data_IF_267980987915
#
_entry.id   IF_267980987915
#
_cell.length_a   1.000
_cell.length_b   1.000
_cell.length_c   1.000
_cell.angle_alpha   90.00
_cell.angle_beta   90.00
_cell.angle_gamma   90.00
#
_symmetry.space_group_name_H-M   'P 1'
#
loop_
_entity.id
_entity.type
_entity.pdbx_description
1 polymer ?
#
# COMPACT_ATOMS: atom_id res chain seq x y z
N UNK A 1 34.20 -23.55 6.58
CA UNK A 1 33.47 -23.16 7.57
C UNK A 1 32.33 -23.01 6.24
N UNK A 2 30.89 -23.59 6.26
CA UNK A 2 30.21 -23.56 5.22
C UNK A 2 29.17 -22.15 5.65
N UNK A 3 29.45 -20.92 5.20
CA UNK A 3 28.79 -19.99 5.24
C UNK A 3 26.74 -19.83 4.79
N UNK A 4 25.88 -20.58 6.02
CA UNK A 4 24.63 -20.34 5.88
C UNK A 4 24.12 -19.04 5.25
N UNK A 5 23.93 -18.34 4.17
CA UNK A 5 23.18 -17.38 3.55
C UNK A 5 21.67 -17.56 4.24
N UNK A 6 21.25 -16.81 4.95
CA UNK A 6 19.75 -16.86 5.69
C UNK A 6 19.59 -15.97 4.67
N UNK A 7 18.96 -16.28 3.58
CA UNK A 7 17.72 -15.92 2.93
C UNK A 7 16.91 -15.64 3.40
N UNK A 8 16.52 -13.98 4.13
CA UNK A 8 15.41 -13.57 4.44
C UNK A 8 14.09 -13.15 3.29
N UNK A 9 13.46 -14.52 3.31
CA UNK A 9 11.95 -13.65 2.48
C UNK A 9 11.26 -13.02 3.31
N UNK A 10 11.82 -11.57 2.31
CA UNK A 10 10.91 -10.16 2.76
C UNK A 10 9.85 -10.29 2.16
N UNK A 11 8.67 -10.14 2.48
CA UNK A 11 7.23 -9.94 1.54
C UNK A 11 7.30 -8.81 0.60
N UNK A 12 7.10 -9.34 -0.90
CA UNK A 12 7.51 -8.36 -1.83
C UNK A 12 6.98 -6.97 -1.28
N UNK A 13 5.71 -6.58 -0.49
CA UNK A 13 5.08 -5.50 -0.08
C UNK A 13 6.09 -4.71 0.97
N UNK A 14 6.93 -5.21 1.17
CA UNK A 14 7.97 -4.68 2.39
C UNK A 14 9.34 -4.40 1.55
N UNK A 15 9.62 -4.72 0.17
CA UNK A 15 10.67 -4.35 -0.56
C UNK A 15 10.56 -3.17 -1.39
N UNK A 16 9.26 -2.45 -1.53
CA UNK A 16 9.19 -1.08 -2.91
C UNK A 16 9.48 -0.23 -2.21
N UNK A 17 9.65 -0.24 -0.97
CA UNK A 17 10.99 1.11 -0.61
C UNK A 17 12.36 1.07 0.12
N UNK A 18 12.65 -0.03 -0.08
CA UNK A 18 13.62 -0.51 0.92
C UNK A 18 14.81 -0.38 -0.25
N UNK A 19 15.39 -0.27 -1.23
CA UNK A 19 16.46 -0.57 -2.11
C UNK A 19 17.60 1.02 -2.04
N UNK A 20 16.86 1.68 -0.99
CA UNK A 20 17.95 3.02 -0.30
C UNK A 20 17.86 3.45 1.02
N UNK A 21 17.35 1.92 1.78
CA UNK A 21 17.47 2.00 3.08
C UNK A 21 18.75 2.05 4.03
N UNK A 22 19.52 2.55 4.65
CA UNK A 22 20.86 2.65 5.26
C UNK A 22 20.52 1.98 6.71
N UNK A 23 20.66 0.98 6.84
CA UNK A 23 21.19 0.27 7.94
C UNK A 23 21.64 1.07 8.85
N UNK A 24 21.38 1.80 10.14
CA UNK A 24 21.74 3.10 10.62
C UNK A 24 22.22 2.20 12.31
N UNK A 25 22.01 1.14 12.69
CA UNK A 25 21.81 0.02 13.56
C UNK A 25 21.66 -1.06 13.39
N UNK A 26 22.61 -1.83 14.09
CA UNK A 26 22.75 -3.35 14.18
C UNK A 26 24.00 -4.03 15.07
N UNK A 27 22.72 -4.27 15.94
CA UNK A 27 23.62 -4.64 17.28
C UNK A 27 22.35 -6.09 18.43
N UNK A 28 23.31 -6.78 19.06
CA UNK A 28 22.37 -7.45 19.63
C UNK A 28 21.13 -7.96 19.07
N UNK A 29 20.93 -8.60 17.73
CA UNK A 29 20.10 -8.99 17.58
C UNK A 29 18.43 -7.62 16.88
N UNK A 30 18.90 -6.81 17.54
CA UNK A 30 18.12 -5.59 16.32
C UNK A 30 18.46 -4.50 15.73
N UNK A 31 18.04 -4.77 14.73
CA UNK A 31 18.04 -3.81 13.36
C UNK A 31 17.48 -2.76 13.46
N UNK A 32 18.13 -1.19 12.76
CA UNK A 32 17.43 -0.52 12.71
C UNK A 32 17.92 0.51 11.09
N UNK A 33 16.77 -0.06 10.30
CA UNK A 33 16.82 0.89 8.97
C UNK A 33 16.29 2.28 9.13
N UNK A 34 17.66 3.55 8.65
CA UNK A 34 16.84 4.81 7.89
C UNK A 34 16.70 4.65 6.98
N UNK A 35 15.21 5.31 6.08
CA UNK A 35 15.24 5.55 5.12
C UNK A 35 14.49 6.69 4.53
N UNK A 36 14.13 7.48 3.42
CA UNK A 36 14.20 8.38 2.76
C UNK A 36 14.34 8.99 1.63
N UNK A 37 13.40 10.21 1.38
CA UNK A 37 13.89 10.63 -0.34
C UNK A 37 13.78 12.40 -0.12
N UNK A 38 13.97 12.90 -0.98
CA UNK A 38 13.36 14.19 -0.96
C UNK A 38 13.58 14.34 -2.82
N UNK A 39 12.32 14.85 -3.17
CA UNK A 39 11.73 14.44 -4.32
C UNK A 39 11.51 16.69 -4.54
N UNK A 40 12.38 17.33 -5.60
CA UNK A 40 11.95 18.55 -6.08
C UNK A 40 10.67 18.01 -7.19
N UNK A 41 9.90 18.79 -7.01
CA UNK A 41 9.27 18.39 -8.28
C UNK A 41 7.99 19.66 -9.04
N UNK A 42 8.23 19.99 -9.93
CA UNK A 42 6.80 20.79 -10.61
C UNK A 42 5.92 19.86 -11.84
N UNK A 43 4.56 19.81 -11.68
CA UNK A 43 3.71 19.36 -12.40
C UNK A 43 3.94 20.58 -13.41
N UNK A 44 4.07 20.32 -14.74
CA UNK A 44 3.72 20.99 -15.87
C UNK A 44 2.07 20.75 -16.21
N UNK A 45 0.73 21.21 -16.07
CA UNK A 45 0.31 21.06 -16.99
C UNK A 45 -0.60 22.09 -17.98
N UNK A 46 -1.33 21.63 -18.83
CA UNK A 46 -1.92 22.55 -19.66
C UNK A 46 -3.18 22.22 -20.12
N UNK A 47 -4.28 23.26 -18.78
CA UNK A 47 -5.48 22.18 -18.83
C UNK A 47 -6.65 22.84 -19.53
N UNK A 48 -6.42 24.06 -20.25
CA UNK A 48 -7.00 24.46 -21.24
C UNK A 48 -5.96 25.82 -22.35
N UNK A 49 -6.58 26.22 -22.57
CA UNK A 49 -5.95 27.52 -23.55
C UNK A 49 -5.45 28.74 -22.40
N UNK A 50 -6.59 29.10 -21.52
CA UNK A 50 -6.47 30.06 -21.05
C UNK A 50 -6.03 29.91 -19.26
N UNK A 51 -5.88 28.38 -18.88
CA UNK A 51 -5.36 28.34 -17.46
C UNK A 51 -4.15 27.08 -17.69
N UNK A 52 -3.29 27.50 -16.81
CA UNK A 52 -2.38 26.71 -16.64
C UNK A 52 -2.59 26.17 -14.98
N UNK A 53 -2.55 24.80 -14.90
CA UNK A 53 -2.39 24.20 -13.15
C UNK A 53 -0.73 23.97 -13.18
N UNK A 54 -0.03 25.06 -13.33
CA UNK A 54 1.43 24.21 -12.84
C UNK A 54 1.84 24.79 -11.78
N UNK A 55 2.20 23.79 -10.93
CA UNK A 55 2.29 23.69 -9.44
C UNK A 55 3.78 23.06 -9.10
N UNK A 56 4.16 23.71 -7.84
CA UNK A 56 5.35 22.62 -7.17
C UNK A 56 4.76 21.74 -5.85
N UNK A 57 5.06 20.54 -6.86
CA UNK A 57 4.91 19.76 -5.63
C UNK A 57 6.08 18.53 -5.00
N UNK A 58 6.88 19.79 -4.64
CA UNK A 58 8.00 19.23 -4.12
C UNK A 58 8.13 18.53 -2.56
N UNK A 59 8.22 17.75 -2.19
CA UNK A 59 8.01 16.74 -1.12
C UNK A 59 9.44 15.77 -0.33
N UNK A 60 9.46 15.69 0.84
CA UNK A 60 10.48 15.07 1.18
C UNK A 60 9.22 13.68 2.03
N UNK A 61 10.18 12.72 2.38
CA UNK A 61 9.63 11.73 3.10
C UNK A 61 10.42 10.57 3.83
N UNK A 62 10.49 10.12 4.98
CA UNK A 62 11.23 9.62 5.50
C UNK A 62 10.59 8.41 6.72
N UNK A 63 11.44 7.81 6.80
CA UNK A 63 10.70 6.64 7.71
C UNK A 63 12.38 5.59 8.20
N UNK A 64 11.43 4.62 9.51
CA UNK A 64 12.33 3.81 10.23
C UNK A 64 11.84 2.36 10.08
N UNK A 65 12.32 1.35 9.75
CA UNK A 65 11.92 0.45 10.02
C UNK A 65 12.52 -0.85 11.24
N UNK A 66 12.42 -1.11 12.08
CA UNK A 66 12.64 -1.75 13.25
C UNK A 66 12.54 -3.19 12.90
N UNK A 67 13.33 -3.85 13.49
CA UNK A 67 13.34 -5.16 13.44
C UNK A 67 14.14 -5.89 14.85
N UNK A 68 13.79 -6.88 15.78
CA UNK A 68 14.49 -7.03 16.93
C UNK A 68 13.94 -8.87 16.94
N UNK A 69 15.09 -9.42 16.86
CA UNK A 69 14.91 -10.81 16.75
C UNK A 69 14.79 -11.54 18.76
N UNK A 70 13.49 -11.80 18.89
CA UNK A 70 12.60 -12.34 20.04
C UNK A 70 13.43 -13.69 20.46
N UNK A 71 12.84 -14.51 19.71
CA UNK A 71 13.92 -16.20 19.78
C UNK A 71 14.48 -16.25 18.61
N UNK A 72 14.58 -17.49 18.25
CA UNK A 72 15.51 -17.92 16.87
C UNK A 72 13.79 -18.41 16.12
N UNK A 73 13.12 -17.97 16.84
CA UNK A 73 11.36 -18.48 15.55
C UNK A 73 10.70 -16.84 15.59
N UNK A 74 10.70 -16.29 16.66
CA UNK A 74 10.06 -15.23 16.68
C UNK A 74 10.85 -14.01 16.73
N UNK A 75 10.29 -12.93 15.94
CA UNK A 75 10.59 -11.19 15.26
C UNK A 75 9.89 -10.31 15.67
N UNK A 76 10.18 -9.32 16.53
CA UNK A 76 9.26 -8.02 16.72
C UNK A 76 9.73 -7.15 15.30
N UNK A 77 8.73 -6.85 14.93
CA UNK A 77 8.83 -5.60 13.97
C UNK A 77 7.63 -4.66 14.11
N UNK A 78 8.61 -3.19 13.33
CA UNK A 78 7.82 -2.16 13.51
C UNK A 78 8.22 -1.21 12.09
N UNK A 79 7.19 -0.31 11.46
CA UNK A 79 7.51 0.68 10.46
C UNK A 79 7.12 2.04 10.95
N UNK A 80 7.62 3.02 10.65
CA UNK A 80 7.25 4.46 10.55
C UNK A 80 7.24 4.81 9.29
N UNK A 81 6.62 5.96 8.85
CA UNK A 81 6.94 6.27 7.59
C UNK A 81 6.51 7.73 7.49
N UNK A 82 6.83 8.95 7.29
CA UNK A 82 6.26 10.24 7.24
C UNK A 82 6.40 10.86 6.06
N UNK A 83 5.69 12.04 5.99
CA UNK A 83 5.32 12.79 4.43
C UNK A 83 5.58 14.39 4.85
N UNK A 84 6.35 15.54 4.48
CA UNK A 84 6.33 16.40 4.27
C UNK A 84 6.75 17.55 3.32
N UNK A 85 5.30 17.49 2.94
CA UNK A 85 4.88 18.59 1.78
C UNK A 85 6.30 19.97 1.98
N UNK A 86 7.01 20.29 0.59
CA UNK A 86 7.85 21.58 0.76
C UNK A 86 7.87 22.53 -0.35
N UNK A 87 6.27 22.83 -0.84
CA UNK A 87 5.91 23.09 -2.27
C UNK A 87 5.04 24.53 -2.10
N UNK A 88 5.06 25.15 -0.08
CA UNK A 88 4.14 26.03 -0.18
C UNK A 88 5.51 26.33 1.25
N UNK A 89 4.77 28.33 1.39
CA UNK A 89 5.64 28.82 2.23
C UNK A 89 5.30 28.30 3.80
N UNK A 90 6.09 28.94 4.29
CA UNK A 90 6.53 28.35 6.03
C UNK A 90 5.00 28.12 6.61
N UNK A 91 5.23 27.36 7.27
CA UNK A 91 3.60 27.51 8.53
C UNK A 91 2.36 27.35 7.24
N UNK A 92 2.63 26.56 5.85
CA UNK A 92 1.31 26.40 4.62
C UNK A 92 1.70 25.09 4.56
N UNK A 93 2.75 24.57 4.79
CA UNK A 93 3.26 22.76 4.31
C UNK A 93 2.22 21.89 5.29
N UNK A 94 1.46 20.89 4.21
CA UNK A 94 1.27 19.69 5.11
C UNK A 94 1.98 18.73 5.30
N UNK A 95 1.93 18.01 6.35
CA UNK A 95 2.80 16.94 7.04
C UNK A 95 1.54 15.69 7.34
N UNK A 96 1.71 14.13 6.74
CA UNK A 96 1.05 12.98 7.01
C UNK A 96 2.09 12.00 7.49
N UNK A 97 1.82 11.31 8.53
CA UNK A 97 2.13 10.02 8.57
C UNK A 97 1.11 8.63 7.66
N UNK A 98 2.15 8.08 6.77
CA UNK A 98 2.12 7.31 6.20
C UNK A 98 1.83 5.81 6.48
N UNK A 99 2.81 5.52 7.86
CA UNK A 99 2.99 4.18 8.40
C UNK A 99 3.26 4.88 9.50
N UNK A 100 2.32 3.22 10.13
CA UNK A 100 2.90 3.34 11.65
C UNK A 100 2.38 2.19 12.12
N UNK A 101 2.49 1.24 12.03
CA UNK A 101 2.14 -0.15 12.41
C UNK A 101 3.80 -0.87 13.33
N UNK A 102 3.35 -1.77 14.02
CA UNK A 102 4.04 -2.92 14.53
C UNK A 102 3.45 -4.25 14.78
N UNK A 103 4.24 -4.98 14.49
CA UNK A 103 3.22 -6.58 14.48
C UNK A 103 4.90 -8.01 14.83
N UNK A 104 4.66 -9.02 14.86
CA UNK A 104 5.35 -9.97 15.26
C UNK A 104 4.92 -11.09 13.94
N UNK A 105 6.35 -11.55 13.60
CA UNK A 105 6.56 -12.69 12.87
C UNK A 105 7.09 -14.19 13.59
N UNK A 106 5.87 -14.89 12.89
CA UNK A 106 6.52 -16.64 13.92
C UNK A 106 7.10 -17.40 12.53
N UNK A 107 8.52 -17.04 12.03
CA UNK A 107 8.88 -18.51 11.36
C UNK A 107 7.83 -18.45 9.78
N UNK A 108 7.31 -19.43 9.55
CA UNK A 108 6.87 -19.74 8.14
C UNK A 108 5.18 -20.35 8.66
N UNK A 109 4.84 -19.94 10.07
CA UNK A 109 3.50 -19.19 10.64
C UNK A 109 3.25 -18.39 10.11
N UNK A 110 3.48 -17.33 9.67
CA UNK A 110 3.66 -16.02 8.94
C UNK A 110 4.23 -14.82 10.15
N UNK A 111 2.80 -13.74 9.82
CA UNK A 111 3.22 -12.45 10.44
C UNK A 111 1.81 -12.02 10.85
N UNK A 112 1.71 -10.92 12.10
CA UNK A 112 0.41 -10.45 12.06
C UNK A 112 0.90 -8.67 12.43
N UNK A 113 0.55 -7.54 11.89
CA UNK A 113 0.38 -6.53 12.39
C UNK A 113 -0.64 -5.77 12.46
N UNK A 114 -0.64 -4.80 13.63
CA UNK A 114 -1.69 -3.80 13.78
C UNK A 114 -1.09 -2.28 13.68
N UNK A 115 -2.08 -1.40 12.81
CA UNK A 115 -1.58 0.08 12.92
C UNK A 115 -2.34 0.57 11.64
N UNK A 116 -1.35 1.94 11.38
CA UNK A 116 -2.21 2.56 9.93
C UNK A 116 -0.56 1.86 9.33
N UNK A 117 -1.77 0.72 8.17
CA UNK A 117 -0.96 0.02 7.12
C UNK A 117 -1.44 0.27 5.75
N UNK A 118 -1.02 -0.44 4.88
CA UNK A 118 -1.91 -0.78 3.40
C UNK A 118 -2.69 -1.74 3.82
N UNK A 119 -3.85 -1.64 3.17
CA UNK A 119 -5.08 -2.55 3.20
C UNK A 119 -5.17 -3.29 2.09
N UNK A 120 -5.82 -5.00 2.68
CA UNK A 120 -5.00 -5.88 1.68
C UNK A 120 -5.49 -5.55 0.53
N UNK A 121 -6.87 -5.02 -0.13
CA UNK A 121 -7.13 -5.18 -1.11
C UNK A 121 -5.64 -4.35 -2.30
N UNK A 122 -5.46 -3.79 -1.79
CA UNK A 122 -3.71 -2.66 -2.30
C UNK A 122 -3.10 -3.99 -2.60
N UNK A 123 -3.03 -4.99 -2.54
CA UNK A 123 -2.20 -6.30 -3.11
C UNK A 123 -2.15 -6.48 -4.54
N UNK A 124 -3.49 -6.14 -4.59
CA UNK A 124 -3.49 -6.51 -6.61
C UNK A 124 -3.67 -5.07 -6.94
N UNK A 125 -3.62 -3.85 -6.46
CA UNK A 125 -3.40 -3.05 -6.74
C UNK A 125 -1.47 -2.39 -7.28
N UNK A 126 -0.98 -2.95 -6.10
CA UNK A 126 0.55 -2.91 -6.49
C UNK A 126 0.95 -3.29 -7.71
N UNK A 127 0.50 -4.17 -8.36
CA UNK A 127 1.09 -4.33 -9.59
C UNK A 127 0.92 -3.64 -10.62
N UNK A 128 0.11 -2.82 -10.61
CA UNK A 128 0.23 -1.67 -11.58
C UNK A 128 0.92 -0.28 -11.24
N UNK A 129 0.77 0.00 -9.74
CA UNK A 129 1.15 1.25 -9.28
C UNK A 129 2.28 1.51 -9.39
N UNK A 130 2.99 1.24 -10.01
CA UNK A 130 4.25 1.40 -10.92
C UNK A 130 4.85 2.63 -11.78
N UNK A 131 3.95 3.60 -11.59
CA UNK A 131 4.16 5.10 -12.34
C UNK A 131 4.78 5.90 -12.00
N UNK A 132 5.36 6.91 -12.36
CA UNK A 132 6.60 7.49 -12.07
C UNK A 132 5.88 8.87 -11.05
N UNK A 133 4.84 9.16 -11.60
CA UNK A 133 4.11 10.56 -10.93
C UNK A 133 2.81 9.80 -10.88
N UNK A 134 2.06 9.78 -11.65
CA UNK A 134 1.20 9.36 -11.95
C UNK A 134 0.44 7.96 -12.23
N UNK A 135 -0.25 7.07 -11.35
CA UNK A 135 -0.18 6.10 -10.63
C UNK A 135 -1.39 5.23 -9.21
N UNK A 136 -1.93 4.36 -9.30
CA UNK A 136 -2.62 3.77 -8.42
C UNK A 136 -3.85 4.87 -8.25
N UNK A 137 -4.48 5.58 -9.02
CA UNK A 137 -5.46 6.60 -9.30
C UNK A 137 -6.99 5.80 -9.88
N UNK A 138 -6.63 4.40 -9.96
CA UNK A 138 -8.14 4.04 -10.49
C UNK A 138 -9.06 3.83 -9.26
N UNK A 139 -8.81 2.74 -7.70
CA UNK A 139 -9.56 2.84 -6.81
C UNK A 139 -8.96 2.97 -5.43
N UNK A 140 -6.97 2.69 -5.84
CA UNK A 140 -6.79 2.70 -4.78
C UNK A 140 -6.45 4.13 -4.12
N UNK A 141 -6.59 4.64 -2.96
CA UNK A 141 -6.72 5.74 -2.30
C UNK A 141 -6.25 5.59 -1.06
N UNK A 142 -5.54 6.62 -0.03
CA UNK A 142 -5.05 6.85 1.56
C UNK A 142 -6.97 7.11 1.88
N UNK A 143 -7.18 6.13 3.04
CA UNK A 143 -8.18 6.81 4.20
C UNK A 143 -9.48 5.92 2.76
N UNK A 144 -9.39 5.22 2.14
CA UNK A 144 -11.10 5.09 1.05
C UNK A 144 -10.67 3.20 1.57
N UNK A 145 -11.50 3.08 2.45
CA UNK A 145 -11.70 1.75 3.48
C UNK A 145 -10.26 1.26 3.76
N UNK A 146 -10.34 -0.08 2.62
CA UNK A 146 -8.93 -0.86 2.76
C UNK A 146 -8.31 -0.91 1.28
N UNK A 147 -8.53 0.24 1.00
CA UNK A 147 -7.82 0.19 -0.60
C UNK A 147 -6.54 0.75 -0.94
N UNK A 148 -6.10 1.35 0.06
CA UNK A 148 -4.92 1.98 -0.03
C UNK A 148 -3.94 2.00 1.32
N UNK A 149 -3.42 2.61 2.07
CA UNK A 149 -3.03 2.99 3.28
C UNK A 149 -4.44 3.42 4.13
N UNK A 150 -4.56 3.07 5.64
CA UNK A 150 -5.67 3.12 6.34
C UNK A 150 -5.53 2.68 7.94
N UNK A 151 -6.32 3.45 8.74
CA UNK A 151 -6.21 3.16 9.92
C UNK A 151 -6.60 2.14 10.76
N UNK A 152 -6.05 1.67 11.82
CA UNK A 152 -6.80 0.60 12.68
C UNK A 152 -6.92 -0.68 11.89
N UNK A 153 -6.25 -1.51 10.95
CA UNK A 153 -6.28 -2.50 10.53
C UNK A 153 -5.07 -3.94 10.88
N UNK A 154 -5.84 -4.57 11.57
CA UNK A 154 -5.20 -5.91 12.10
C UNK A 154 -4.91 -6.92 10.72
N UNK A 155 -3.78 -7.18 10.10
CA UNK A 155 -3.31 -8.08 8.91
C UNK A 155 -2.15 -8.76 9.36
N UNK A 156 -3.15 -10.26 8.78
CA UNK A 156 -2.30 -11.25 9.08
C UNK A 156 -1.96 -12.02 7.27
N UNK A 157 -0.42 -12.33 7.44
CA UNK A 157 -0.22 -12.44 6.22
C UNK A 157 0.74 -13.82 6.39
N UNK A 158 0.27 -14.56 5.30
CA UNK A 158 1.46 -15.97 5.41
C UNK A 158 2.52 -15.78 4.31
N UNK A 159 3.46 -16.49 3.61
CA UNK A 159 4.32 -16.39 2.54
C UNK A 159 4.28 -17.87 2.87
N UNK A 160 4.92 -18.58 1.35
CA UNK A 160 4.92 -19.56 0.74
C UNK A 160 4.16 -20.66 1.42
N UNK A 161 3.01 -20.48 1.93
CA UNK A 161 1.62 -21.36 2.22
C UNK A 161 2.58 -22.54 3.35
N UNK A 162 2.49 -21.49 4.38
CA UNK A 162 3.40 -22.35 5.84
C UNK A 162 4.67 -23.20 5.07
N UNK A 163 5.09 -22.56 4.36
CA UNK A 163 6.68 -23.42 3.94
C UNK A 163 6.15 -24.84 2.89
N UNK A 164 4.67 -24.87 2.61
CA UNK A 164 4.31 -25.68 1.44
C UNK A 164 4.14 -25.82 0.10
N UNK A 165 4.11 -24.71 -0.28
CA UNK A 165 4.32 -24.04 -1.89
C UNK A 165 4.77 -22.71 -1.80
N UNK A 166 5.74 -23.13 -2.28
CA UNK A 166 6.82 -21.73 -3.11
C UNK A 166 5.82 -21.05 -3.88
N UNK A 167 6.33 -19.93 -3.47
CA UNK A 167 4.93 -18.65 -4.32
C UNK A 167 3.97 -18.00 -3.48
N UNK A 168 3.42 -19.11 -3.08
CA UNK A 168 2.04 -18.81 -2.68
C UNK A 168 1.68 -18.05 -1.61
N UNK A 169 1.01 -16.48 -1.48
CA UNK A 169 1.06 -15.82 -0.16
C UNK A 169 -0.79 -15.64 0.27
N UNK A 170 -0.78 -15.47 1.16
CA UNK A 170 -2.14 -14.92 1.33
C UNK A 170 -2.07 -14.32 2.62
N UNK A 171 -2.99 -12.82 2.55
CA UNK A 171 -3.45 -12.35 3.80
C UNK A 171 -4.88 -12.35 4.49
N UNK A 172 -4.89 -11.80 5.39
CA UNK A 172 -6.23 -11.46 5.85
C UNK A 172 -6.51 -10.55 7.06
N UNK A 173 -7.51 -9.48 6.59
CA UNK A 173 -7.45 -8.42 7.25
C UNK A 173 -8.56 -8.25 8.03
N UNK A 174 -8.89 -7.54 9.03
CA UNK A 174 -9.55 -6.94 9.67
C UNK A 174 -9.17 -5.74 9.92
N UNK A 175 -10.88 -4.25 9.32
CA UNK A 175 -10.40 -2.91 10.03
C UNK A 175 -11.38 -2.45 10.88
N UNK A 176 -11.30 -2.23 12.04
CA UNK A 176 -11.89 -1.44 13.22
C UNK A 176 -12.85 0.01 12.10
N UNK A 177 -13.96 0.00 12.43
CA UNK A 177 -14.82 1.35 12.06
C UNK A 177 -14.06 2.91 13.06
N UNK A 178 -14.14 3.58 11.97
CA UNK A 178 -13.14 4.91 12.09
C UNK A 178 -14.73 6.06 11.54
N UNK A 179 -14.94 6.91 12.42
CA UNK A 179 -16.19 7.73 12.31
C UNK A 179 -15.71 8.94 12.61
N UNK A 180 -14.77 9.53 13.24
CA UNK A 180 -14.79 10.95 13.90
C UNK A 180 -14.05 11.77 12.96
N UNK A 181 -13.87 12.00 11.81
CA UNK A 181 -13.10 12.11 10.37
C UNK A 181 -14.01 12.64 9.28
N UNK A 182 -13.26 13.20 8.19
CA UNK A 182 -14.40 13.90 7.35
C UNK A 182 -15.12 12.66 6.52
N UNK A 183 -16.28 12.88 6.18
CA UNK A 183 -16.96 11.16 5.66
C UNK A 183 -16.19 10.68 4.51
N UNK A 184 -15.66 11.07 3.84
CA UNK A 184 -15.06 10.53 2.78
C UNK A 184 -14.26 9.40 2.85
N UNK A 185 -13.32 10.00 4.00
CA UNK A 185 -12.51 9.27 5.11
C UNK A 185 -12.82 8.07 6.31
N UNK A 186 -14.28 8.52 6.64
CA UNK A 186 -14.54 7.24 7.02
C UNK A 186 -15.01 5.63 6.81
N UNK A 187 -14.80 5.12 7.74
CA UNK A 187 -15.35 3.95 7.51
C UNK A 187 -15.48 2.91 8.67
N UNK A 188 -16.64 1.70 8.38
CA UNK A 188 -17.39 1.03 9.36
C UNK A 188 -16.32 -0.18 9.67
N UNK A 189 -16.72 -0.59 10.22
CA UNK A 189 -16.20 -2.16 10.25
C UNK A 189 -15.47 -3.01 9.56
N UNK A 190 -14.49 -3.70 8.79
CA UNK A 190 -14.60 -4.68 7.28
C UNK A 190 -13.87 -5.28 7.30
N UNK A 191 -13.42 -6.50 6.52
CA UNK A 191 -12.43 -7.25 6.36
C UNK A 191 -12.17 -7.44 5.11
N UNK A 192 -11.53 -7.51 4.78
CA UNK A 192 -10.03 -7.97 3.22
C UNK A 192 -9.64 -9.21 3.67
N UNK A 193 -9.61 -10.06 2.24
CA UNK A 193 -8.36 -10.99 1.88
C UNK A 193 -7.83 -10.76 0.91
N UNK A 194 -6.64 -11.36 0.07
CA UNK A 194 -5.72 -11.57 -1.13
C UNK A 194 -5.14 -12.70 -0.93
N UNK A 195 -4.62 -13.35 -2.07
CA UNK A 195 -4.14 -14.77 -2.27
C UNK A 195 -3.39 -13.92 -3.80
N UNK A 196 -1.60 -14.13 -3.53
CA UNK A 196 -0.70 -13.81 -4.49
C UNK A 196 0.06 -15.46 -4.66
N UNK A 197 -0.21 -15.58 -5.98
CA UNK A 197 0.86 -16.82 -6.38
C UNK A 197 2.12 -16.32 -7.39
N UNK A 198 3.34 -16.94 -7.29
CA UNK A 198 4.25 -16.11 -7.96
C UNK A 198 5.50 -17.41 -8.50
N UNK A 199 5.28 -17.53 -9.95
CA UNK A 199 5.80 -18.62 -10.26
C UNK A 199 6.98 -18.36 -12.00
N UNK A 200 8.29 -17.85 -11.88
CA UNK A 200 9.05 -18.18 -12.92
C UNK A 200 9.03 -16.48 -13.47
N UNK A 201 9.15 -15.80 -12.36
CA UNK A 201 8.89 -13.92 -13.16
C UNK A 201 7.62 -13.96 -13.61
N UNK A 202 6.52 -14.44 -13.57
CA UNK A 202 4.78 -14.30 -13.75
C UNK A 202 4.48 -13.91 -11.90
N UNK A 203 3.58 -13.43 -11.77
CA UNK A 203 3.11 -12.86 -10.46
C UNK A 203 1.36 -12.78 -10.80
N UNK A 204 0.49 -13.71 -9.85
CA UNK A 204 -1.34 -13.55 -10.18
C UNK A 204 -1.75 -13.44 -8.68
N UNK A 205 -2.58 -11.93 -8.74
CA UNK A 205 -3.14 -12.01 -7.30
C UNK A 205 -4.64 -11.73 -7.61
N UNK A 206 -5.53 -11.86 -6.70
CA UNK A 206 -6.58 -11.39 -6.73
C UNK A 206 -7.00 -10.87 -4.93
N UNK A 207 -7.53 -9.99 -4.99
CA UNK A 207 -7.92 -9.27 -3.55
C UNK A 207 -9.49 -9.16 -3.50
N UNK A 208 -10.21 -9.21 -2.54
CA UNK A 208 -11.60 -8.87 -1.62
C UNK A 208 -11.37 -7.76 -0.28
N UNK A 209 -11.83 -6.78 -0.59
CA UNK A 209 -12.00 -5.97 0.32
C UNK A 209 -14.13 -6.00 0.78
N UNK A 210 -14.61 -5.94 1.84
CA UNK A 210 -15.62 -5.51 2.24
C UNK A 210 -16.09 -4.57 3.33
N UNK A 211 -16.56 -3.47 3.42
CA UNK A 211 -16.59 -2.47 4.42
C UNK A 211 -17.97 -2.10 5.01
N UNK A 212 -18.45 -1.96 6.25
CA UNK A 212 -19.84 -1.73 6.74
C UNK A 212 -19.37 0.14 5.94
N UNK A 213 -20.48 1.18 5.52
CA UNK A 213 -20.52 2.30 5.57
C UNK A 213 -20.80 2.90 6.91
N UNK A 214 -20.55 4.30 7.22
CA UNK A 214 -21.24 4.77 7.95
C UNK A 214 -22.54 4.86 8.10
N UNK A 215 -23.37 5.74 8.96
CA UNK A 215 -24.68 6.45 9.00
C UNK A 215 -24.26 7.60 7.67
N UNK A 216 -23.35 8.68 8.25
CA UNK A 216 -23.48 9.42 7.65
C UNK A 216 -22.76 9.09 6.00
N UNK A 217 -22.14 8.23 5.81
CA UNK A 217 -22.04 7.86 4.71
C UNK A 217 -23.35 7.16 3.65
N UNK A 218 -24.07 6.03 4.32
CA UNK A 218 -25.22 5.34 3.61
C UNK A 218 -26.62 6.35 3.96
N UNK A 219 -26.14 7.73 4.50
CA UNK A 219 -27.30 8.96 3.87
C UNK A 219 -27.51 9.11 2.34
N UNK A 220 -26.32 9.21 1.56
CA UNK A 220 -26.60 8.89 -0.13
C UNK A 220 -27.67 7.97 -0.87
N UNK A 221 -28.20 6.64 0.15
CA UNK A 221 -28.91 5.86 -0.28
C UNK A 221 -28.53 4.81 -1.03
N UNK A 222 -27.33 4.77 -1.35
CA UNK A 222 -26.52 3.59 -2.43
C UNK A 222 -25.93 2.57 -1.76
N UNK A 223 -26.57 2.20 -0.41
CA UNK A 223 -26.34 0.91 -0.10
C UNK A 223 -25.13 1.07 1.30
N UNK A 224 -25.27 0.14 2.19
CA UNK A 224 -24.78 0.03 3.93
C UNK A 224 -23.24 -0.20 3.41
N UNK A 225 -23.00 -0.98 2.31
CA UNK A 225 -21.66 -1.43 2.45
C UNK A 225 -21.24 -1.20 0.86
N UNK A 226 -19.83 -0.73 1.26
CA UNK A 226 -18.75 -0.68 0.33
C UNK A 226 -17.49 -1.62 -0.09
N UNK A 227 -17.40 -2.26 -1.43
CA UNK A 227 -16.89 -3.55 -1.54
C UNK A 227 -15.94 -3.25 -2.85
N UNK A 228 -14.98 -3.86 -2.62
CA UNK A 228 -13.61 -4.33 -4.12
C UNK A 228 -13.58 -5.59 -3.79
N UNK A 229 -13.25 -5.86 -5.73
CA UNK A 229 -12.18 -6.96 -5.72
C UNK A 229 -12.07 -6.67 -7.57
N UNK A 230 -10.51 -7.65 -7.11
CA UNK A 230 -9.32 -7.04 -7.75
C UNK A 230 -8.44 -7.96 -8.11
N UNK A 231 -7.94 -8.19 -9.50
CA UNK A 231 -7.32 -9.49 -10.30
C UNK A 231 -6.26 -8.73 -10.98
N UNK A 232 -4.97 -8.99 -10.68
CA UNK A 232 -4.26 -8.87 -11.18
C UNK A 232 -2.98 -9.35 -11.76
N UNK A 233 -2.17 -9.33 -13.04
CA UNK A 233 -1.15 -10.14 -13.68
C UNK A 233 -0.09 -9.35 -13.51
N UNK A 234 1.08 -10.02 -12.99
CA UNK A 234 2.83 -9.20 -13.59
C UNK A 234 3.59 -10.23 -14.02
N UNK A 235 4.27 -9.53 -15.45
CA UNK A 235 5.62 -10.27 -15.51
C UNK A 235 6.60 -8.92 -15.20
N UNK A 236 8.20 -10.18 -14.55
CA UNK A 236 8.18 -9.42 -14.04
C UNK A 236 10.13 -10.26 -13.72
N UNK A 237 10.72 -10.22 -15.01
CA UNK A 237 11.53 -10.92 -14.80
C UNK A 237 13.06 -10.34 -16.71
N UNK A 238 13.41 -10.67 -16.87
CA UNK A 238 14.48 -10.07 -17.97
C UNK A 238 14.26 -8.79 -18.45
N UNK A 239 15.17 -8.08 -17.30
CA UNK A 239 14.89 -6.53 -17.22
C UNK A 239 13.21 -5.93 -17.88
N UNK A 240 12.33 -6.44 -17.96
CA UNK A 240 11.06 -6.31 -17.94
C UNK A 240 10.12 -6.33 -17.27
N UNK A 241 9.49 -4.70 -16.84
CA UNK A 241 8.06 -5.51 -16.09
C UNK A 241 6.98 -4.59 -16.87
N UNK A 242 6.15 -5.71 -17.01
CA UNK A 242 4.98 -5.45 -17.55
C UNK A 242 3.73 -6.02 -16.39
N UNK A 243 2.08 -5.37 -16.02
CA UNK A 243 1.77 -5.61 -15.29
C UNK A 243 0.45 -5.05 -16.16
N UNK A 244 -1.47 -5.82 -15.13
CA UNK A 244 -2.65 -5.66 -15.89
C UNK A 244 -3.21 -5.96 -14.61
N UNK A 245 -4.21 -4.92 -14.43
CA UNK A 245 -5.16 -4.83 -13.49
C UNK A 245 -6.62 -4.86 -14.06
N UNK A 246 -7.20 -5.46 -13.56
CA UNK A 246 -9.00 -5.56 -13.63
C UNK A 246 -9.74 -5.33 -11.91
N UNK A 247 -10.18 -4.50 -12.04
CA UNK A 247 -11.17 -4.80 -10.82
C UNK A 247 -12.55 -4.06 -10.57
N UNK A 248 -13.38 -4.08 -9.87
CA UNK A 248 -14.62 -3.30 -10.02
C UNK A 248 -14.59 -3.02 -8.09
N UNK A 249 -15.07 -1.79 -8.22
CA UNK A 249 -15.22 -1.34 -6.67
C UNK A 249 -17.08 -0.93 -6.98
N UNK A 250 -17.76 -1.15 -5.86
CA UNK A 250 -19.06 -0.60 -5.46
C UNK A 250 -18.73 0.30 -4.08
N UNK A 251 -19.81 1.41 -4.44
CA UNK A 251 -20.12 2.11 -3.27
C UNK A 251 -18.85 2.56 -2.16
N UNK A 252 -17.71 2.51 -2.91
CA UNK A 252 -16.28 2.99 -2.80
C UNK A 252 -15.51 4.28 -3.31
N UNK A 253 -15.69 4.75 -4.41
CA UNK A 253 -15.51 6.03 -5.28
C UNK A 253 -16.10 7.27 -4.82
N UNK A 254 -15.09 7.92 -4.14
CA UNK A 254 -15.42 9.52 -4.41
C UNK A 254 -15.83 10.21 -5.29
N UNK A 255 -16.75 10.77 -5.20
CA UNK A 255 -17.16 11.87 -6.43
C UNK A 255 -16.41 12.77 -6.28
N UNK A 256 -15.57 13.87 -7.64
CA UNK A 256 -15.00 15.06 -7.36
C UNK A 256 -15.95 15.94 -7.28
N UNK A 257 -15.98 16.36 -6.01
CA UNK A 257 -16.60 17.66 -5.45
C UNK A 257 -17.01 17.74 -3.54
N UNK A 258 -15.92 16.65 -3.52
CA UNK A 258 -16.60 17.15 -1.68
C UNK A 258 -18.17 16.89 -1.17
N UNK A 259 -18.77 16.31 -2.18
CA UNK A 259 -20.27 16.05 -1.78
C UNK A 259 -20.25 14.68 -1.17
N UNK A 260 -21.45 13.93 -0.65
CA UNK A 260 -21.45 12.98 -0.57
C UNK A 260 -22.41 12.07 -1.04
N UNK A 261 -21.35 12.05 -2.18
CA UNK A 261 -21.70 10.99 -3.45
C UNK A 261 -20.82 9.80 -3.64
N UNK A 262 -20.74 8.55 -3.05
CA UNK A 262 -20.17 7.92 -3.68
C UNK A 262 -20.62 6.69 -5.09
N UNK A 263 -19.59 6.64 -6.34
CA UNK A 263 -20.37 6.09 -7.05
C UNK A 263 -20.80 4.76 -6.89
N UNK A 264 -22.17 4.16 -7.50
CA UNK A 264 -22.52 3.12 -6.57
C UNK A 264 -21.39 1.76 -7.41
N UNK A 265 -21.29 2.18 -8.87
CA UNK A 265 -20.01 0.88 -9.44
C UNK A 265 -19.05 1.56 -10.14
N UNK A 266 -17.71 1.30 -10.08
CA UNK A 266 -16.90 1.92 -11.19
C UNK A 266 -15.94 0.65 -11.39
N UNK A 267 -15.64 0.21 -12.81
CA UNK A 267 -14.86 -0.76 -13.62
C UNK A 267 -13.79 0.00 -14.12
N UNK A 268 -12.22 -0.46 -13.34
CA UNK A 268 -10.94 -0.67 -14.37
C UNK A 268 -10.23 -1.61 -14.82
N UNK A 269 -9.61 -1.15 -15.66
CA UNK A 269 -8.37 -1.69 -16.43
C UNK A 269 -7.02 -0.68 -16.51
N UNK A 270 -5.99 -1.06 -15.73
CA UNK A 270 -4.78 -0.56 -15.49
C UNK A 270 -3.76 -1.62 -16.37
N UNK A 271 -2.66 -0.48 -16.83
CA UNK A 271 -1.36 -1.17 -17.34
C UNK A 271 -0.77 -0.97 -16.96
N UNK A 272 0.52 -1.41 -16.60
CA UNK A 272 2.30 -0.63 -16.51
C UNK A 272 3.32 -1.48 -17.34
N UNK A 273 4.06 -1.00 -17.96
CA UNK A 273 4.86 -1.47 -18.96
C UNK A 273 6.56 -0.47 -18.52
N UNK A 274 7.27 -1.28 -18.63
CA UNK A 274 8.47 -0.35 -18.57
C UNK A 274 9.88 -1.39 -18.40
N UNK A 275 10.37 -0.85 -19.65
CA UNK A 275 12.23 -1.12 -19.64
C UNK A 275 13.22 -1.20 -18.56
N UNK A 276 13.95 -1.83 -17.63
CA UNK A 276 14.76 -1.58 -16.78
C UNK A 276 15.77 -0.04 -17.33
N UNK A 277 15.53 0.73 -17.35
CA UNK A 277 16.53 1.75 -16.78
C UNK A 277 15.86 3.27 -15.86
N UNK A 278 14.68 3.30 -15.62
CA UNK A 278 13.99 4.46 -14.99
C UNK A 278 13.33 3.86 -14.46
N UNK A 279 13.58 2.83 -13.36
CA UNK A 279 12.60 2.80 -12.05
C UNK A 279 12.92 2.38 -10.68
N UNK A 280 13.41 4.11 -10.10
CA UNK A 280 13.90 3.82 -8.22
C UNK A 280 12.64 4.07 -7.94
N UNK A 281 11.92 3.70 -7.22
CA UNK A 281 10.75 3.77 -6.37
C UNK A 281 11.45 3.54 -4.99
N UNK A 282 11.75 4.27 -4.92
CA UNK A 282 12.46 4.47 -3.18
C UNK A 282 11.89 4.58 -1.73
#
# INVERSE_FOLDING_TARGET
>A
MKRKVLAMLVPALLVAGAANAAEIYNKDGNKVDFYGKMVGERIWSNTDDNNSENEDTSYARFGVKGETQITSELTGFGQFEYNLDASKPEGSNQEKTRLTFAGLKYNELGSFDYGRNYGVAYDAAAYTDMLVEWGGDSWASADNFMNGRTNGVATYRNSDFFGLVDGLNFAVQYQGKNSNRGVTKQNGDGYALSVDYNIEGFGFVGAYSKSDRTNEQAGDGYGDNAEVWSLAAKYDANNIYAAMMYGETRNMTVLANDHLQIKPKTLKLLYSISSTSVYVRL
#
